data_IF_825570596590
#
_entry.id   IF_825570596590
#
_cell.length_a   1.000
_cell.length_b   1.000
_cell.length_c   1.000
_cell.angle_alpha   90.00
_cell.angle_beta   90.00
_cell.angle_gamma   90.00
#
_symmetry.space_group_name_H-M   'P 1'
#
loop_
_entity.id
_entity.type
_entity.pdbx_description
1 polymer ?
#
# COMPACT_ATOMS: atom_id res chain seq x y z
N UNK A 1 41.76 -12.27 3.27
CA UNK A 1 40.05 -11.67 2.63
C UNK A 1 40.43 -10.67 1.17
N UNK A 2 40.19 -10.93 0.22
CA UNK A 2 40.78 -10.39 -0.89
C UNK A 2 39.65 -9.60 -1.41
N UNK A 3 39.94 -8.07 -1.76
CA UNK A 3 39.07 -7.06 -2.24
C UNK A 3 37.97 -7.65 -3.11
N UNK A 4 38.43 -7.68 -4.39
CA UNK A 4 37.11 -8.66 -5.24
C UNK A 4 36.43 -9.08 -4.61
N UNK A 5 36.01 -10.68 -3.60
CA UNK A 5 35.52 -11.33 -3.03
C UNK A 5 34.65 -9.76 -1.74
N UNK A 6 34.88 -8.83 -1.36
CA UNK A 6 34.23 -8.04 -0.60
C UNK A 6 33.51 -7.12 -1.43
N UNK A 7 34.13 -6.51 -2.64
CA UNK A 7 33.37 -5.59 -3.69
C UNK A 7 31.82 -6.75 -4.16
N UNK A 8 32.18 -8.28 -4.32
CA UNK A 8 31.21 -9.09 -4.99
C UNK A 8 30.20 -9.06 -3.78
N UNK A 9 30.66 -9.46 -2.60
CA UNK A 9 29.58 -9.55 -1.53
C UNK A 9 28.30 -8.45 -1.68
N UNK A 10 29.10 -7.12 -1.43
CA UNK A 10 28.41 -5.54 -1.08
C UNK A 10 27.68 -5.67 -2.44
N UNK A 11 27.86 -6.07 -4.11
CA UNK A 11 26.96 -5.82 -5.27
C UNK A 11 25.76 -6.63 -5.00
N UNK A 12 26.06 -8.21 -4.08
CA UNK A 12 24.76 -8.94 -4.10
C UNK A 12 24.04 -8.37 -2.94
N UNK A 13 24.57 -7.93 -1.81
CA UNK A 13 23.60 -7.06 -0.85
C UNK A 13 22.72 -6.27 -1.32
N UNK A 14 23.62 -5.43 -2.13
CA UNK A 14 22.82 -4.01 -2.29
C UNK A 14 21.85 -4.40 -3.55
N UNK A 15 22.13 -5.53 -4.10
CA UNK A 15 21.07 -6.28 -5.19
C UNK A 15 19.63 -6.50 -4.61
N UNK A 16 20.10 -8.07 -3.53
CA UNK A 16 19.37 -8.35 -2.78
C UNK A 16 17.95 -7.31 -2.16
N UNK A 17 19.01 -6.38 -1.59
CA UNK A 17 18.12 -4.78 -0.83
C UNK A 17 17.07 -4.41 -1.79
N UNK A 18 17.71 -3.99 -3.45
CA UNK A 18 17.04 -3.33 -4.41
C UNK A 18 15.60 -3.93 -4.53
N UNK A 19 15.41 -5.54 -4.74
CA UNK A 19 14.74 -6.61 -5.42
C UNK A 19 13.45 -6.70 -4.15
N UNK A 20 13.91 -6.58 -2.84
CA UNK A 20 13.28 -6.45 -1.86
C UNK A 20 12.45 -5.27 -1.55
N UNK A 21 13.09 -3.72 -1.65
CA UNK A 21 12.16 -3.00 -2.15
C UNK A 21 11.44 -3.02 -3.30
N UNK A 22 11.33 -3.64 -4.57
CA UNK A 22 10.78 -3.38 -5.64
C UNK A 22 9.48 -3.94 -5.18
N UNK A 23 9.50 -5.50 -4.50
CA UNK A 23 8.40 -6.03 -3.89
C UNK A 23 7.69 -5.40 -3.17
N UNK A 24 8.10 -4.45 -2.00
CA UNK A 24 7.50 -4.02 -1.25
C UNK A 24 6.52 -2.52 -2.13
N UNK A 25 7.31 -2.52 -2.90
CA UNK A 25 6.57 -1.43 -3.54
C UNK A 25 5.42 -1.79 -4.51
N UNK A 26 5.60 -2.98 -5.35
CA UNK A 26 4.67 -3.69 -5.68
C UNK A 26 4.06 -3.87 -4.97
N UNK A 27 3.30 -4.90 -4.18
CA UNK A 27 2.43 -5.61 -2.73
C UNK A 27 1.81 -4.02 -2.44
N UNK A 28 2.87 -2.88 -1.99
CA UNK A 28 1.84 -1.78 -1.36
C UNK A 28 1.08 -1.19 -2.75
N UNK A 29 1.23 -0.94 -4.15
CA UNK A 29 0.50 -0.55 -4.86
C UNK A 29 -1.17 -1.40 -5.22
N UNK A 30 -1.00 -2.85 -5.16
CA UNK A 30 -1.48 -3.62 -5.36
C UNK A 30 -2.56 -3.84 -4.13
N UNK A 31 -2.06 -3.37 -2.95
CA UNK A 31 -3.14 -3.43 -1.94
C UNK A 31 -3.86 -2.02 -1.68
N UNK A 32 -3.04 -0.72 -2.30
CA UNK A 32 -3.77 0.55 -2.65
C UNK A 32 -5.04 0.54 -3.77
N UNK A 33 -4.73 -0.82 -4.89
CA UNK A 33 -6.03 -0.98 -5.99
C UNK A 33 -7.09 -1.47 -5.19
N UNK A 34 -6.97 -2.46 -4.40
CA UNK A 34 -7.63 -3.19 -3.93
C UNK A 34 -8.74 -2.65 -2.71
N UNK A 35 -7.84 -1.34 -1.93
CA UNK A 35 -8.45 -0.40 -1.24
C UNK A 35 -9.65 0.37 -1.77
N UNK A 36 -8.96 0.74 -2.80
CA UNK A 36 -10.01 2.16 -3.71
C UNK A 36 -11.25 0.99 -4.67
N UNK A 37 -11.06 -0.54 -5.00
CA UNK A 37 -12.23 -0.89 -4.83
C UNK A 37 -13.24 -1.30 -4.17
N UNK A 38 -12.74 -1.60 -2.85
CA UNK A 38 -13.48 -1.83 -1.18
C UNK A 38 -14.13 -0.28 -1.20
N UNK A 39 -13.62 0.70 -1.05
CA UNK A 39 -14.13 2.22 -1.30
C UNK A 39 -15.27 2.47 -1.84
N UNK A 40 -14.95 1.44 -3.16
CA UNK A 40 -16.58 2.21 -4.18
C UNK A 40 -17.36 1.38 -3.81
N UNK A 41 -17.01 0.25 -3.38
CA UNK A 41 -18.39 -1.31 -3.14
C UNK A 41 -18.48 -0.48 -1.61
N UNK A 42 -17.77 -0.04 -0.75
CA UNK A 42 -18.92 0.57 0.33
C UNK A 42 -19.46 1.94 0.42
N UNK A 43 -18.91 2.73 -0.66
CA UNK A 43 -20.12 4.03 -1.58
C UNK A 43 -21.42 3.50 -2.04
N UNK A 44 -21.28 2.23 -2.62
CA UNK A 44 -22.35 1.40 -3.14
C UNK A 44 -23.50 1.22 -2.21
N UNK A 45 -22.81 0.46 -1.44
CA UNK A 45 -23.53 -0.11 -0.27
C UNK A 45 -24.07 0.58 0.29
N UNK A 46 -23.62 2.05 0.95
CA UNK A 46 -24.44 2.92 1.71
C UNK A 46 -25.57 3.74 1.04
N UNK A 47 -25.34 3.75 -0.47
CA UNK A 47 -26.27 4.81 -1.05
C UNK A 47 -27.25 3.51 -1.05
N UNK A 48 -27.38 2.18 -1.27
CA UNK A 48 -28.41 1.35 -1.35
C UNK A 48 -28.92 0.38 0.32
N UNK A 49 -28.43 1.27 1.35
CA UNK A 49 -28.77 0.79 2.84
C UNK A 49 -29.66 1.65 3.47
N UNK A 50 -31.15 0.47 3.44
CA UNK A 50 -32.25 1.40 4.34
C UNK A 50 -31.97 1.24 5.97
N UNK A 51 -30.79 0.33 5.81
CA UNK A 51 -31.13 0.43 7.64
C UNK A 51 -29.66 1.29 8.37
N UNK A 52 -30.43 1.93 9.51
CA UNK A 52 -29.19 3.17 9.69
C UNK A 52 -27.96 2.55 10.31
N UNK A 53 -28.41 1.15 11.36
CA UNK A 53 -27.29 1.19 11.97
C UNK A 53 -25.93 0.07 11.01
N UNK A 54 -26.58 -0.96 9.90
CA UNK A 54 -25.66 -0.85 8.89
C UNK A 54 -25.05 -0.14 7.96
N UNK A 55 -25.31 1.09 7.29
CA UNK A 55 -24.99 2.52 6.71
C UNK A 55 -24.03 2.97 7.76
N UNK A 56 -23.91 3.24 9.19
CA UNK A 56 -22.88 4.01 10.11
C UNK A 56 -22.23 3.22 10.37
N UNK A 57 -22.04 1.52 9.83
CA UNK A 57 -20.99 0.91 9.70
C UNK A 57 -20.57 0.79 8.56
N UNK A 58 -20.83 0.52 7.41
CA UNK A 58 -20.47 1.31 6.13
C UNK A 58 -19.38 2.11 6.07
N UNK A 59 -19.92 3.21 6.93
CA UNK A 59 -19.68 4.87 6.88
C UNK A 59 -18.52 4.99 7.73
N UNK A 60 -18.52 4.12 8.60
CA UNK A 60 -16.87 3.92 9.18
C UNK A 60 -15.82 3.14 8.90
N UNK A 61 -16.39 1.64 7.83
CA UNK A 61 -15.16 1.17 7.34
C UNK A 61 -14.53 2.20 6.54
N UNK A 62 -15.71 2.71 5.80
CA UNK A 62 -15.41 3.85 4.69
C UNK A 62 -14.20 4.80 5.09
N UNK A 63 -14.42 5.21 6.00
CA UNK A 63 -13.43 6.35 6.59
C UNK A 63 -12.20 5.64 7.58
N UNK A 64 -12.20 4.38 7.71
CA UNK A 64 -10.96 3.80 8.11
C UNK A 64 -10.25 3.30 6.68
N UNK A 65 -11.09 2.90 5.48
CA UNK A 65 -10.26 2.86 4.46
C UNK A 65 -9.57 3.76 3.65
N UNK A 66 -10.20 4.99 4.15
CA UNK A 66 -9.80 6.61 3.44
C UNK A 66 -8.55 6.94 3.76
N UNK A 67 -8.66 6.75 5.49
CA UNK A 67 -7.21 7.45 6.09
C UNK A 67 -5.81 6.39 5.66
N UNK A 68 -6.34 5.10 5.71
CA UNK A 68 -5.24 4.38 5.65
C UNK A 68 -4.36 4.16 4.33
N UNK A 69 -5.73 4.77 3.25
CA UNK A 69 -5.12 4.81 1.76
C UNK A 69 -4.47 5.83 1.17
N UNK A 70 -4.85 6.75 2.19
CA UNK A 70 -4.00 8.29 1.96
C UNK A 70 -2.51 8.09 2.72
N UNK A 71 -2.49 7.20 3.73
CA UNK A 71 -1.49 6.99 4.44
C UNK A 71 -0.42 6.26 3.38
N UNK A 72 -0.62 5.01 2.99
CA UNK A 72 -0.20 3.86 1.93
C UNK A 72 0.02 4.89 0.86
N UNK A 73 -0.77 5.68 -0.03
CA UNK A 73 -0.41 6.69 -1.34
C UNK A 73 0.77 7.28 -0.55
N UNK A 74 1.08 7.97 0.62
CA UNK A 74 2.52 9.07 1.01
C UNK A 74 3.36 8.07 1.10
N UNK A 75 3.12 6.97 1.41
CA UNK A 75 4.16 6.11 1.71
C UNK A 75 4.89 5.48 0.50
N UNK A 76 4.04 5.33 -0.71
CA UNK A 76 4.17 4.89 -1.77
C UNK A 76 5.04 6.50 -2.69
N UNK A 77 4.42 7.61 -2.12
CA UNK A 77 5.42 8.69 -2.95
C UNK A 77 6.97 8.99 -2.40
N UNK A 78 6.89 8.58 -1.08
CA UNK A 78 8.34 8.58 -0.58
C UNK A 78 9.17 7.80 -0.76
N UNK A 79 8.86 6.20 -0.90
CA UNK A 79 9.14 5.50 -2.37
C UNK A 79 9.88 5.68 -2.66
N UNK A 80 8.95 6.66 -4.00
CA UNK A 80 9.34 6.57 -5.48
C UNK A 80 10.29 7.90 -5.60
N UNK A 81 11.07 8.46 -4.00
CA UNK A 81 11.88 9.46 -4.64
C UNK A 81 10.88 10.37 -4.70
N UNK A 82 9.64 10.82 -4.81
CA UNK A 82 9.05 12.15 -5.13
C UNK A 82 8.81 12.89 -3.39
N UNK A 83 9.55 12.82 -2.68
CA UNK A 83 9.52 13.77 -1.61
C UNK A 83 8.98 15.57 -2.28
#
# INVERSE_FOLDING_TARGET
MNFKRMIDKLGLLLSADRRMQEEKKKKLKELLKKMKAEQKRLKIAIAHCNDPDARADFELKLQILTEQRKKGVNLRKRLAGKA
#
